data_IF_416138156871
#
_entry.id   IF_416138156871
#
_cell.length_a   1.000
_cell.length_b   1.000
_cell.length_c   1.000
_cell.angle_alpha   90.00
_cell.angle_beta   90.00
_cell.angle_gamma   90.00
#
_symmetry.space_group_name_H-M   'P 1'
#
loop_
_entity.id
_entity.type
_entity.pdbx_description
1 polymer ?
#
# COMPACT_ATOMS: atom_id res chain seq x y z
N UNK A 1 30.78 -10.47 -19.76
CA UNK A 1 29.63 -10.89 -19.99
C UNK A 1 28.78 -11.88 -19.33
N UNK A 2 29.22 -11.79 -17.66
CA UNK A 2 28.68 -12.43 -17.01
C UNK A 2 27.84 -11.88 -15.65
N UNK A 3 26.93 -10.84 -16.66
CA UNK A 3 26.24 -10.27 -15.64
C UNK A 3 24.62 -10.63 -15.27
N UNK A 4 23.87 -11.51 -17.03
CA UNK A 4 22.97 -11.65 -17.10
C UNK A 4 21.80 -12.56 -16.17
N UNK A 5 22.48 -13.94 -15.76
CA UNK A 5 21.92 -15.10 -14.63
C UNK A 5 21.35 -14.26 -14.09
N UNK A 6 21.54 -13.38 -13.04
CA UNK A 6 20.75 -13.30 -11.63
C UNK A 6 20.03 -12.44 -11.70
N UNK A 7 19.88 -11.63 -12.98
CA UNK A 7 18.81 -10.55 -13.51
C UNK A 7 17.54 -11.58 -13.43
N UNK A 8 17.63 -13.00 -14.95
CA UNK A 8 16.59 -13.59 -15.27
C UNK A 8 16.14 -14.38 -14.08
N UNK A 9 17.37 -14.84 -13.16
CA UNK A 9 16.25 -15.27 -11.98
C UNK A 9 15.77 -14.90 -11.07
N UNK A 10 15.93 -13.41 -10.76
CA UNK A 10 15.18 -11.88 -9.91
C UNK A 10 13.55 -12.20 -10.84
N UNK A 11 13.43 -12.34 -12.26
CA UNK A 11 12.48 -11.28 -13.11
C UNK A 11 11.45 -13.02 -13.17
N UNK A 12 12.22 -14.37 -13.04
CA UNK A 12 11.81 -15.66 -13.19
C UNK A 12 10.60 -15.82 -11.69
N UNK A 13 11.05 -15.71 -11.00
CA UNK A 13 11.11 -15.96 -9.33
C UNK A 13 9.36 -15.22 -9.18
N UNK A 14 9.74 -13.22 -9.40
CA UNK A 14 8.73 -12.63 -9.17
C UNK A 14 7.47 -12.99 -10.20
N UNK A 15 7.47 -13.36 -11.42
CA UNK A 15 6.68 -13.87 -12.25
C UNK A 15 5.86 -14.89 -11.80
N UNK A 16 7.12 -16.09 -10.85
CA UNK A 16 6.58 -17.49 -9.93
C UNK A 16 5.80 -16.60 -8.82
N UNK A 17 5.92 -15.64 -8.12
CA UNK A 17 5.18 -15.23 -7.12
C UNK A 17 3.52 -14.69 -7.59
N UNK A 18 3.33 -14.15 -8.71
CA UNK A 18 2.67 -13.30 -9.04
C UNK A 18 1.59 -14.37 -9.76
N UNK A 19 2.07 -15.28 -10.60
CA UNK A 19 1.72 -16.71 -11.23
C UNK A 19 0.42 -17.54 -9.78
N UNK A 20 1.29 -17.28 -9.20
CA UNK A 20 1.05 -18.20 -8.09
C UNK A 20 -0.34 -17.85 -7.36
N UNK A 21 0.10 -16.04 -7.14
CA UNK A 21 -1.28 -15.25 -6.42
C UNK A 21 -2.05 -15.15 -7.23
N UNK A 22 -2.03 -15.35 -8.63
CA UNK A 22 -3.26 -15.20 -9.53
C UNK A 22 -3.87 -16.74 -9.45
N UNK A 23 -3.08 -17.81 -9.50
CA UNK A 23 -3.48 -18.96 -9.38
C UNK A 23 -5.14 -19.46 -8.31
N UNK A 24 -3.68 -18.90 -7.15
CA UNK A 24 -4.89 -19.24 -6.09
C UNK A 24 -5.91 -18.10 -5.69
N UNK A 25 -5.82 -17.03 -6.14
CA UNK A 25 -7.61 -15.62 -6.10
C UNK A 25 -8.07 -16.49 -7.20
N UNK A 26 -7.49 -17.39 -8.71
CA UNK A 26 -8.62 -17.87 -9.63
C UNK A 26 -9.17 -18.93 -8.05
N UNK A 27 -8.51 -20.10 -7.47
CA UNK A 27 -9.21 -20.98 -7.45
C UNK A 27 -10.02 -20.81 -5.39
N UNK A 28 -9.30 -19.71 -4.99
CA UNK A 28 -9.90 -18.79 -3.75
C UNK A 28 -11.65 -18.25 -3.98
N UNK A 29 -11.34 -17.57 -5.42
CA UNK A 29 -12.93 -17.20 -5.77
C UNK A 29 -13.61 -17.77 -6.14
N UNK A 30 -13.49 -18.93 -6.56
CA UNK A 30 -14.81 -20.25 -7.07
C UNK A 30 -15.12 -19.98 -5.89
N UNK A 31 -15.28 -20.00 -4.86
CA UNK A 31 -15.85 -20.00 -3.28
C UNK A 31 -16.70 -19.10 -2.79
N UNK A 32 -16.64 -17.96 -3.56
CA UNK A 32 -17.23 -16.73 -3.39
C UNK A 32 -18.22 -15.72 -5.03
N UNK A 33 -18.74 -16.85 -5.82
CA UNK A 33 -19.88 -16.52 -5.95
C UNK A 33 -20.90 -16.98 -5.62
N UNK A 34 -21.68 -15.64 -4.98
CA UNK A 34 -22.74 -15.94 -4.72
C UNK A 34 -23.50 -17.22 -5.14
N UNK A 35 -23.94 -17.88 -5.76
CA UNK A 35 -25.08 -19.10 -5.87
C UNK A 35 -25.80 -17.56 -6.06
N UNK A 36 -25.96 -17.39 -7.52
CA UNK A 36 -27.10 -16.42 -8.51
C UNK A 36 -28.89 -17.23 -7.68
N UNK A 37 -28.89 -16.25 -6.43
CA UNK A 37 -30.08 -16.59 -5.50
C UNK A 37 -30.98 -15.91 -6.78
N UNK A 38 -31.67 -16.73 -7.45
CA UNK A 38 -32.98 -16.25 -7.81
C UNK A 38 -33.16 -14.95 -7.54
N UNK A 39 -33.70 -14.22 -7.98
CA UNK A 39 -34.24 -12.94 -7.45
C UNK A 39 -35.40 -13.08 -8.50
N UNK A 40 -36.50 -14.25 -7.67
CA UNK A 40 -37.62 -14.38 -8.26
C UNK A 40 -38.52 -12.93 -8.35
N UNK A 41 -38.28 -12.91 -9.79
CA UNK A 41 -39.16 -11.74 -10.23
C UNK A 41 -40.84 -12.21 -10.09
N UNK A 42 -41.14 -13.00 -9.00
CA UNK A 42 -42.31 -13.34 -8.81
C UNK A 42 -42.80 -12.28 -7.53
N UNK A 43 -42.54 -11.49 -7.65
CA UNK A 43 -44.09 -10.66 -6.77
C UNK A 43 -45.15 -10.15 -8.08
N UNK A 44 -46.06 -10.51 -7.52
CA UNK A 44 -47.14 -10.76 -8.68
C UNK A 44 -47.57 -9.09 -8.06
N UNK A 45 -47.51 -8.42 -9.58
CA UNK A 45 -48.23 -7.30 -10.05
C UNK A 45 -49.56 -7.77 -10.90
N UNK A 46 -50.61 -7.82 -10.07
CA UNK A 46 -51.93 -9.04 -10.93
C UNK A 46 -52.01 -7.36 -11.88
N UNK A 47 -52.45 -7.40 -12.78
CA UNK A 47 -53.14 -6.74 -13.92
C UNK A 47 -52.11 -6.25 -14.98
N UNK A 48 -52.26 -6.39 -16.41
CA UNK A 48 -52.29 -5.43 -17.63
C UNK A 48 -51.09 -6.17 -18.49
N UNK A 49 -51.91 -6.73 -19.28
CA UNK A 49 -51.28 -7.34 -20.42
C UNK A 49 -50.75 -6.81 -21.43
N UNK A 50 -49.59 -6.54 -21.42
CA UNK A 50 -48.96 -5.42 -23.13
C UNK A 50 -47.45 -5.83 -23.51
N UNK A 51 -47.49 -6.59 -24.61
CA UNK A 51 -46.14 -6.41 -25.05
C UNK A 51 -45.19 -5.51 -25.34
N UNK A 52 -43.39 -5.65 -25.17
CA UNK A 52 -43.00 -4.32 -25.61
C UNK A 52 -41.50 -4.67 -25.03
N UNK A 53 -40.89 -4.62 -25.82
CA UNK A 53 -39.64 -4.89 -26.20
C UNK A 53 -38.72 -4.20 -25.09
N UNK A 54 -38.14 -5.01 -23.89
CA UNK A 54 -37.05 -4.47 -23.29
C UNK A 54 -35.66 -5.12 -23.21
N UNK A 55 -35.19 -4.35 -24.44
CA UNK A 55 -33.57 -4.33 -24.50
C UNK A 55 -32.94 -4.16 -23.20
N UNK A 56 -32.03 -4.68 -22.48
CA UNK A 56 -31.19 -4.48 -21.32
C UNK A 56 -30.63 -3.35 -21.54
N UNK A 57 -30.42 -2.17 -20.88
CA UNK A 57 -29.74 -0.94 -21.16
C UNK A 57 -28.59 -1.38 -21.13
N UNK A 58 -27.48 -0.87 -22.27
CA UNK A 58 -26.49 -1.12 -22.67
C UNK A 58 -25.75 -0.02 -21.59
N UNK A 59 -25.17 -0.60 -20.76
CA UNK A 59 -24.45 0.66 -19.62
C UNK A 59 -23.54 0.68 -20.19
N UNK A 60 -23.63 2.31 -20.50
CA UNK A 60 -22.15 2.50 -21.35
C UNK A 60 -21.03 2.71 -20.31
N UNK A 61 -19.68 2.30 -20.75
CA UNK A 61 -18.46 2.80 -19.79
C UNK A 61 -18.49 3.95 -19.14
N UNK A 62 -19.33 4.84 -19.91
CA UNK A 62 -19.20 6.81 -19.34
C UNK A 62 -20.28 6.45 -17.79
N UNK A 63 -21.60 5.75 -18.04
CA UNK A 63 -22.63 5.69 -17.13
C UNK A 63 -21.83 4.66 -15.27
N UNK A 64 -20.39 3.85 -15.87
CA UNK A 64 -19.65 2.98 -14.78
C UNK A 64 -19.28 3.93 -14.11
N UNK A 65 -18.18 4.69 -14.86
CA UNK A 65 -17.45 6.12 -14.67
C UNK A 65 -17.62 6.63 -13.54
N UNK A 66 -19.32 7.45 -13.81
CA UNK A 66 -19.71 8.49 -12.90
C UNK A 66 -20.36 8.18 -11.94
N UNK A 67 -20.78 6.43 -11.83
CA UNK A 67 -20.87 6.16 -10.48
C UNK A 67 -20.13 6.11 -9.63
N UNK A 68 -18.61 5.77 -10.42
CA UNK A 68 -17.72 5.18 -9.31
C UNK A 68 -17.40 6.43 -9.21
N UNK A 69 -17.27 7.20 -9.73
CA UNK A 69 -17.12 8.86 -9.12
C UNK A 69 -17.64 9.49 -8.15
N UNK A 70 -18.62 9.27 -8.18
CA UNK A 70 -20.30 9.44 -7.04
C UNK A 70 -19.89 8.52 -5.73
N UNK A 71 -19.51 7.77 -6.03
CA UNK A 71 -19.65 6.91 -4.88
C UNK A 71 -18.36 7.15 -4.17
N UNK A 72 -16.52 7.51 -5.09
CA UNK A 72 -16.15 8.22 -4.20
C UNK A 72 -15.56 9.44 -3.58
N UNK A 73 -16.33 10.21 -4.63
CA UNK A 73 -16.85 11.77 -3.78
C UNK A 73 -17.85 11.55 -2.23
N UNK A 74 -18.73 10.73 -2.26
CA UNK A 74 -19.40 10.39 -0.84
C UNK A 74 -18.08 9.87 0.06
N UNK A 75 -17.60 9.01 -0.29
CA UNK A 75 -15.93 8.37 0.60
C UNK A 75 -15.29 9.33 1.11
N UNK A 76 -14.92 10.23 -0.05
CA UNK A 76 -14.37 10.99 0.78
C UNK A 76 -15.09 12.36 1.41
N UNK A 77 -16.22 12.52 1.69
CA UNK A 77 -16.89 13.22 2.67
C UNK A 77 -16.35 13.10 4.01
N UNK A 78 -16.46 11.75 3.91
CA UNK A 78 -15.76 11.06 5.36
C UNK A 78 -14.80 12.14 5.81
N UNK A 79 -14.38 12.04 6.71
CA UNK A 79 -12.67 12.58 7.74
C UNK A 79 -12.03 11.45 7.96
N UNK A 80 -12.57 10.58 8.42
CA UNK A 80 -11.96 9.68 9.16
C UNK A 80 -10.76 8.61 8.02
N UNK A 81 -11.78 8.33 6.87
CA UNK A 81 -11.57 7.79 5.45
C UNK A 81 -10.60 8.64 4.59
N UNK A 82 -10.58 9.84 5.09
CA UNK A 82 -9.58 10.88 4.12
C UNK A 82 -8.03 10.59 4.50
N UNK A 83 -8.21 10.29 5.60
CA UNK A 83 -6.50 10.67 6.54
C UNK A 83 -6.28 9.38 6.78
N UNK A 84 -7.01 8.15 6.48
CA UNK A 84 -6.45 7.01 6.19
C UNK A 84 -5.98 6.84 4.42
N UNK A 85 -6.74 6.94 3.67
CA UNK A 85 -6.36 7.29 2.18
C UNK A 85 -5.31 8.27 2.00
N UNK A 86 -5.08 9.45 2.89
CA UNK A 86 -3.65 10.30 2.54
C UNK A 86 -2.64 9.84 3.34
N UNK A 87 -2.49 8.68 4.55
CA UNK A 87 -1.50 8.05 5.07
C UNK A 87 -1.11 6.73 3.97
N UNK A 88 -1.90 6.13 3.77
CA UNK A 88 -2.08 5.29 2.63
C UNK A 88 -1.14 5.71 1.26
N UNK A 89 -1.57 7.02 0.67
CA UNK A 89 -0.37 7.32 -0.57
C UNK A 89 0.98 8.34 0.40
N UNK A 90 1.30 8.95 1.39
CA UNK A 90 2.66 9.15 1.74
C UNK A 90 3.17 7.76 2.13
N UNK A 91 2.61 6.86 2.72
CA UNK A 91 3.43 5.73 2.89
C UNK A 91 3.83 4.84 1.76
N UNK A 92 3.23 5.02 0.20
CA UNK A 92 3.66 4.40 -1.17
C UNK A 92 4.42 5.26 -1.33
N UNK A 93 4.01 6.69 -1.25
CA UNK A 93 5.36 8.01 -1.82
C UNK A 93 6.52 7.75 -1.38
N UNK A 94 6.35 7.07 0.32
CA UNK A 94 7.61 7.00 1.06
C UNK A 94 8.74 5.58 0.43
N UNK A 95 8.13 4.59 0.67
CA UNK A 95 8.28 3.44 0.10
C UNK A 95 8.83 3.44 -1.71
N UNK A 96 8.32 4.40 -2.76
CA UNK A 96 8.94 4.51 -3.88
C UNK A 96 10.30 4.90 -4.22
N UNK A 97 10.03 6.68 -3.21
CA UNK A 97 11.00 7.00 -3.34
C UNK A 97 12.42 7.10 -2.84
N UNK A 98 12.32 6.40 -1.30
CA UNK A 98 13.16 5.85 -0.22
C UNK A 98 13.62 4.32 -0.18
N UNK A 99 12.37 3.33 -0.65
CA UNK A 99 13.35 2.09 -0.59
C UNK A 99 13.14 1.80 -2.26
N UNK A 100 12.27 1.84 -3.10
CA UNK A 100 12.90 1.28 -4.30
C UNK A 100 13.47 2.02 -4.96
N UNK A 101 13.94 3.40 -4.75
CA UNK A 101 14.81 4.57 -5.57
C UNK A 101 16.03 4.58 -5.36
N UNK A 102 16.20 5.17 -3.83
CA UNK A 102 17.55 6.20 -3.05
C UNK A 102 17.93 4.81 -2.29
N UNK A 103 17.04 3.88 -1.91
CA UNK A 103 18.21 2.85 -1.00
C UNK A 103 18.96 1.58 -1.93
N UNK A 104 18.81 1.22 -3.30
CA UNK A 104 19.79 0.94 -4.09
C UNK A 104 20.52 1.85 -4.51
N UNK A 105 20.48 2.70 -4.45
CA UNK A 105 21.18 3.82 -5.24
C UNK A 105 22.95 4.24 -4.17
N UNK A 106 22.07 4.46 -2.73
CA UNK A 106 22.81 4.80 -1.54
C UNK A 106 23.70 3.23 -1.41
N UNK A 107 22.88 2.18 -1.72
CA UNK A 107 24.05 0.88 -1.07
C UNK A 107 25.25 0.67 -2.20
N UNK A 108 24.56 0.82 -3.49
CA UNK A 108 25.74 0.42 -4.57
C UNK A 108 26.96 1.98 -4.68
N UNK A 109 26.35 2.95 -4.34
CA UNK A 109 27.21 3.94 -4.04
C UNK A 109 28.84 3.50 -3.73
N UNK A 110 29.81 3.30 -4.27
CA UNK A 110 31.38 2.99 -4.03
C UNK A 110 32.26 3.46 -3.11
N UNK A 111 31.11 5.03 -2.77
CA UNK A 111 32.50 5.69 -1.65
C UNK A 111 31.85 5.19 -0.12
N UNK A 112 30.35 4.26 -0.18
CA UNK A 112 29.72 4.16 0.98
C UNK A 112 30.30 2.67 1.34
N UNK A 113 29.11 1.61 0.27
CA UNK A 113 29.10 0.44 0.35
C UNK A 113 29.54 -0.19 -0.68
N UNK A 114 29.51 0.51 -1.64
CA UNK A 114 30.19 -0.36 -2.80
C UNK A 114 29.65 -1.70 -3.35
N UNK A 115 28.08 -2.14 -3.05
CA UNK A 115 27.76 -3.46 -2.88
C UNK A 115 27.20 -3.66 -4.09
N UNK A 116 27.91 -4.76 -4.77
CA UNK A 116 27.04 -5.50 -5.96
C UNK A 116 25.81 -5.78 -5.88
N UNK A 117 24.99 -5.58 -7.18
CA UNK A 117 23.82 -6.31 -7.38
C UNK A 117 23.21 -7.50 -6.82
N UNK A 118 24.13 -8.57 -6.48
CA UNK A 118 23.37 -9.81 -5.66
C UNK A 118 23.32 -9.51 -4.30
N UNK A 119 24.24 -8.44 -3.55
CA UNK A 119 24.35 -7.90 -2.14
C UNK A 119 23.51 -7.14 -2.12
N UNK A 120 23.10 -6.25 -2.42
CA UNK A 120 21.48 -5.07 -2.76
C UNK A 120 20.50 -6.48 -2.67
N UNK A 121 20.01 -7.19 -3.34
CA UNK A 121 19.28 -8.27 -3.97
C UNK A 121 18.92 -9.59 -2.19
N UNK A 122 19.77 -9.75 -1.71
CA UNK A 122 20.29 -10.36 -0.80
C UNK A 122 19.64 -9.51 0.73
N UNK A 123 19.75 -8.28 0.56
CA UNK A 123 19.13 -7.14 1.85
C UNK A 123 17.90 -6.94 1.48
N UNK A 124 17.32 -7.14 0.39
CA UNK A 124 15.60 -7.10 0.20
C UNK A 124 14.83 -8.08 0.32
N UNK A 125 15.70 -9.76 -0.19
CA UNK A 125 15.17 -10.63 0.24
C UNK A 125 15.46 -10.99 2.11
N UNK A 126 16.41 -10.19 2.58
CA UNK A 126 16.02 -10.57 4.22
C UNK A 126 15.29 -9.41 4.75
N UNK A 127 14.68 -8.31 4.31
CA UNK A 127 13.79 -7.52 5.13
C UNK A 127 12.42 -8.54 4.42
N UNK A 128 12.09 -8.59 3.12
CA UNK A 128 11.28 -9.70 3.19
C UNK A 128 10.86 -10.93 3.94
N UNK A 129 12.24 -11.56 4.45
CA UNK A 129 12.09 -12.61 5.39
C UNK A 129 11.08 -12.05 6.97
N UNK A 130 11.88 -10.75 6.86
CA UNK A 130 11.50 -9.75 8.15
C UNK A 130 9.41 -9.52 7.84
N UNK A 131 9.51 -9.15 6.60
CA UNK A 131 8.01 -8.86 6.59
C UNK A 131 7.16 -10.48 6.63
N UNK A 132 7.50 -11.69 5.81
CA UNK A 132 7.23 -12.84 5.97
C UNK A 132 7.02 -13.22 7.51
N UNK A 133 7.78 -13.28 8.40
CA UNK A 133 7.97 -13.37 9.59
C UNK A 133 7.11 -12.69 10.94
N UNK A 134 7.52 -11.34 10.60
CA UNK A 134 6.49 -10.33 11.01
C UNK A 134 5.01 -10.29 10.83
N UNK A 135 4.58 -10.48 9.64
CA UNK A 135 3.06 -10.72 9.15
C UNK A 135 2.29 -11.19 10.15
N UNK A 136 2.30 -12.51 10.98
CA UNK A 136 1.34 -13.18 11.92
C UNK A 136 1.03 -12.38 12.81
N UNK A 137 2.62 -11.64 13.39
CA UNK A 137 2.58 -11.32 14.54
C UNK A 137 1.95 -9.53 14.53
N UNK A 138 2.30 -9.19 13.74
CA UNK A 138 1.64 -7.69 12.99
C UNK A 138 0.15 -8.03 12.39
N UNK A 139 -0.40 -8.65 11.85
CA UNK A 139 -1.73 -8.68 12.27
C UNK A 139 -2.38 -9.48 13.47
N UNK A 140 -1.69 -10.08 14.35
CA UNK A 140 -2.75 -10.57 15.92
C UNK A 140 -2.43 -8.96 16.80
N UNK A 141 -1.63 -8.24 16.32
CA UNK A 141 -0.92 -6.64 16.75
C UNK A 141 -2.47 -5.85 17.04
N UNK A 142 -2.69 -5.94 15.32
CA UNK A 142 -3.64 -4.84 15.05
C UNK A 142 -5.08 -5.30 15.39
N UNK A 143 -5.54 -6.41 15.32
CA UNK A 143 -6.48 -7.19 15.70
C UNK A 143 -6.82 -6.72 16.99
N UNK A 144 -5.43 -6.75 18.39
CA UNK A 144 -6.02 -6.38 19.59
C UNK A 144 -5.99 -5.09 19.94
N UNK A 145 -5.37 -4.45 19.02
CA UNK A 145 -5.19 -2.85 20.15
C UNK A 145 -6.26 -2.11 19.04
N UNK A 146 -6.37 -2.76 18.01
CA UNK A 146 -7.26 -1.81 16.36
C UNK A 146 -6.30 -1.66 15.76
N UNK A 147 -6.67 -1.33 14.31
CA UNK A 147 -5.94 -1.18 13.08
C UNK A 147 -5.30 -0.06 13.30
N UNK A 148 -6.28 1.07 13.46
CA UNK A 148 -5.95 2.96 13.54
C UNK A 148 -5.14 3.03 14.63
N UNK A 149 -4.70 2.61 15.57
CA UNK A 149 -4.12 2.52 16.76
C UNK A 149 -2.06 2.24 16.12
N UNK A 150 -2.55 1.08 15.52
CA UNK A 150 -1.29 0.80 14.54
C UNK A 150 -0.32 1.38 13.89
N UNK A 151 -1.30 2.42 12.77
CA UNK A 151 -0.46 2.73 12.17
C UNK A 151 0.40 3.84 12.35
N UNK A 152 -0.03 4.86 13.43
CA UNK A 152 0.90 6.12 13.69
C UNK A 152 2.36 5.57 14.20
N UNK A 153 2.24 4.87 14.86
CA UNK A 153 3.59 3.89 15.44
C UNK A 153 4.55 3.47 14.85
N UNK A 154 3.53 2.37 13.48
CA UNK A 154 4.44 1.63 13.10
C UNK A 154 5.32 2.78 11.63
N UNK A 155 4.09 4.14 11.18
CA UNK A 155 4.58 5.52 10.33
C UNK A 155 5.76 6.01 11.15
N UNK A 156 5.89 6.44 11.94
CA UNK A 156 7.11 6.81 12.85
C UNK A 156 8.31 6.03 12.77
N UNK A 157 8.06 4.75 13.36
CA UNK A 157 9.32 3.52 13.05
C UNK A 157 9.91 3.61 11.78
N UNK A 158 9.38 3.61 11.13
CA UNK A 158 9.30 3.49 9.44
C UNK A 158 10.06 5.01 9.12
N UNK A 159 9.68 5.79 9.51
CA UNK A 159 10.46 7.57 9.30
C UNK A 159 12.03 7.37 9.69
N UNK A 160 11.63 6.72 11.56
CA UNK A 160 12.84 7.23 12.10
C UNK A 160 13.99 6.13 11.60
N UNK A 161 13.36 5.29 11.10
CA UNK A 161 14.17 4.59 10.25
C UNK A 161 14.90 4.92 8.50
N UNK A 162 13.87 5.34 7.83
CA UNK A 162 14.79 5.83 7.17
C UNK A 162 15.65 6.99 6.91
N UNK A 163 15.34 8.19 8.53
CA UNK A 163 15.98 9.05 8.45
C UNK A 163 17.81 8.69 9.38
N UNK A 164 17.44 7.42 9.52
CA UNK A 164 18.70 6.91 10.63
C UNK A 164 19.59 6.31 9.10
N UNK A 165 18.93 6.18 8.27
CA UNK A 165 19.78 5.05 7.36
C UNK A 165 20.56 6.06 6.55
N UNK A 166 21.04 7.44 5.91
CA UNK A 166 22.26 8.21 5.91
C UNK A 166 23.08 8.41 7.30
N UNK A 167 22.55 8.19 7.43
CA UNK A 167 23.80 8.12 8.99
C UNK A 167 24.60 6.64 9.67
N UNK A 168 24.59 5.33 8.27
CA UNK A 168 25.19 4.15 8.72
C UNK A 168 26.36 4.05 8.00
N UNK A 169 27.28 4.24 9.09
CA UNK A 169 28.61 4.02 8.23
C UNK A 169 29.51 2.78 7.64
N UNK A 170 28.87 1.64 8.24
CA UNK A 170 29.13 0.49 8.24
C UNK A 170 28.07 -0.39 7.59
N UNK A 171 27.96 -1.63 6.79
CA UNK A 171 26.81 -2.50 6.58
C UNK A 171 26.48 -3.36 7.61
N UNK A 172 26.83 -3.70 8.31
CA UNK A 172 25.77 -4.16 9.86
C UNK A 172 24.47 -2.71 10.41
N UNK A 173 25.14 -1.45 10.47
CA UNK A 173 24.78 -1.02 10.78
C UNK A 173 23.47 -0.38 9.82
N UNK A 174 23.91 -0.45 8.95
CA UNK A 174 22.45 -0.09 7.71
C UNK A 174 21.67 -1.58 7.35
N UNK A 175 22.27 -2.80 7.63
CA UNK A 175 21.71 -3.30 7.95
C UNK A 175 20.44 -3.88 8.67
N UNK A 176 21.03 -3.07 10.42
CA UNK A 176 19.91 -3.05 11.48
C UNK A 176 18.98 -1.72 11.41
N UNK A 177 19.72 -0.94 10.56
CA UNK A 177 17.97 0.09 10.27
C UNK A 177 17.63 -0.23 9.10
N UNK A 178 17.69 -1.05 8.19
CA UNK A 178 17.02 -1.59 7.48
C UNK A 178 15.76 -2.93 7.65
N UNK A 179 16.56 -3.38 9.32
CA UNK A 179 15.65 -4.07 9.76
C UNK A 179 14.80 -3.69 10.90
N UNK A 180 14.62 -2.49 11.20
CA UNK A 180 14.00 -1.66 11.64
C UNK A 180 13.09 -0.95 11.01
N UNK A 181 13.64 -0.35 9.80
CA UNK A 181 12.40 -0.24 8.80
C UNK A 181 11.51 -1.19 7.93
N UNK A 182 11.99 -2.73 8.25
CA UNK A 182 11.17 -3.54 7.79
C UNK A 182 10.14 -4.14 8.56
N UNK A 183 10.32 -3.85 10.21
CA UNK A 183 9.23 -4.44 10.92
C UNK A 183 8.24 -3.16 11.04
N UNK A 184 8.76 -1.68 10.81
CA UNK A 184 7.31 -0.86 10.81
C UNK A 184 6.78 -0.85 9.80
N UNK A 185 7.90 -1.14 8.38
CA UNK A 185 6.71 -1.36 7.07
C UNK A 185 5.40 -2.09 6.79
N UNK A 186 5.97 -3.28 8.09
CA UNK A 186 5.09 -5.00 7.54
C UNK A 186 4.16 -4.63 8.79
N UNK A 187 3.83 -3.41 9.47
CA UNK A 187 2.13 -3.37 9.95
C UNK A 187 1.27 -2.50 9.12
N UNK A 188 2.26 -1.65 8.43
CA UNK A 188 1.80 -0.65 7.14
C UNK A 188 1.24 -1.85 6.17
N UNK A 189 1.45 -3.20 6.27
CA UNK A 189 0.98 -3.88 4.92
C UNK A 189 -0.75 -3.92 4.93
N UNK A 190 -1.15 -4.38 5.77
CA UNK A 190 -2.11 -4.97 6.62
C UNK A 190 -2.98 -3.96 7.17
N UNK A 191 -2.68 -2.95 8.17
CA UNK A 191 -3.38 -2.46 9.18
C UNK A 191 -4.28 -0.97 8.17
N UNK A 192 -4.08 -0.29 7.39
CA UNK A 192 -4.43 0.97 6.88
C UNK A 192 -5.40 0.12 6.08
N UNK A 193 -5.54 -0.55 5.40
CA UNK A 193 -6.26 -1.84 4.42
C UNK A 193 -7.45 -2.04 5.87
N UNK A 194 -7.20 -2.88 6.84
CA UNK A 194 -8.05 -3.18 7.76
C UNK A 194 -8.89 -2.19 8.49
N UNK A 195 -8.65 -0.98 8.81
CA UNK A 195 -9.41 0.23 9.18
C UNK A 195 -9.94 1.08 8.43
N UNK A 196 -9.74 1.30 7.45
CA UNK A 196 -10.49 1.69 5.97
C UNK A 196 -11.35 0.94 5.73
N UNK A 197 -11.63 -0.41 5.63
CA UNK A 197 -12.44 -1.54 5.25
C UNK A 197 -13.94 -1.51 7.00
N UNK A 198 -13.13 -1.06 8.17
CA UNK A 198 -14.01 -1.30 9.30
C UNK A 198 -14.28 0.24 9.60
N UNK A 199 -14.30 1.27 8.58
CA UNK A 199 -14.96 3.22 8.44
C UNK A 199 -15.98 2.87 7.82
N UNK A 200 -16.23 1.63 7.00
CA UNK A 200 -17.14 1.86 5.73
C UNK A 200 -18.49 0.53 5.75
N UNK A 201 -19.57 0.74 5.70
CA UNK A 201 -20.20 -0.59 4.98
C UNK A 201 -19.91 -1.58 4.10
N UNK A 202 -20.68 -2.64 4.37
CA UNK A 202 -20.40 -3.67 3.57
C UNK A 202 -20.78 -3.64 1.74
N UNK A 203 -21.45 -2.51 1.55
CA UNK A 203 -21.82 -1.93 -0.22
C UNK A 203 -20.79 -0.93 -0.57
N UNK A 204 -19.54 -0.46 0.46
CA UNK A 204 -19.24 0.50 -0.22
C UNK A 204 -17.55 -0.17 0.40
N UNK A 205 -17.43 -1.14 0.89
CA UNK A 205 -15.82 -1.95 0.89
C UNK A 205 -15.02 -1.88 -0.25
N UNK A 206 -15.94 -2.44 -1.31
CA UNK A 206 -15.16 -2.48 -2.48
C UNK A 206 -14.37 -1.19 -3.19
N UNK A 207 -15.35 -0.42 -2.85
CA UNK A 207 -15.16 0.90 -3.44
C UNK A 207 -14.65 1.86 -2.52
N UNK A 208 -14.27 1.77 -1.48
CA UNK A 208 -13.30 1.93 -0.31
C UNK A 208 -11.84 1.56 -0.71
N UNK A 209 -11.78 0.38 -1.05
CA UNK A 209 -10.44 -0.25 -1.29
C UNK A 209 -9.71 -0.08 -3.03
N UNK A 210 -10.60 0.08 -3.63
CA UNK A 210 -10.59 0.94 -4.89
C UNK A 210 -9.79 1.99 -4.71
N UNK A 211 -10.68 3.17 -4.30
CA UNK A 211 -9.64 4.42 -3.92
C UNK A 211 -8.29 4.14 -3.09
N UNK A 212 -8.23 3.30 -2.15
CA UNK A 212 -6.93 3.97 -1.59
C UNK A 212 -6.21 3.23 -2.11
N UNK A 213 -6.32 1.58 -3.13
CA UNK A 213 -4.86 1.74 -4.15
C UNK A 213 -5.13 2.52 -4.91
N UNK A 214 -6.11 3.66 -5.54
CA UNK A 214 -5.86 4.34 -6.31
C UNK A 214 -4.52 5.57 -5.43
N UNK A 215 -5.50 5.70 -4.37
CA UNK A 215 -4.32 6.69 -3.69
C UNK A 215 -2.85 6.12 -3.81
N UNK A 216 -2.33 5.29 -3.07
CA UNK A 216 -1.33 4.32 -3.09
C UNK A 216 -0.68 4.52 -4.56
N UNK A 217 -1.08 4.59 -5.77
CA UNK A 217 -0.64 4.39 -7.47
C UNK A 217 0.02 5.93 -7.36
N UNK A 218 -1.03 6.56 -6.96
CA UNK A 218 -0.28 8.11 -6.95
C UNK A 218 0.32 8.74 -5.97
N UNK A 219 0.58 8.17 -4.65
CA UNK A 219 1.86 8.06 -3.95
C UNK A 219 2.86 7.69 -4.80
N UNK A 220 3.08 6.07 -5.24
CA UNK A 220 3.78 5.85 -5.90
C UNK A 220 4.08 6.15 -6.98
N UNK A 221 3.86 6.58 -7.93
CA UNK A 221 4.15 7.49 -9.04
C UNK A 221 4.80 9.11 -8.62
N UNK A 222 4.33 9.62 -7.44
CA UNK A 222 4.65 11.28 -6.74
C UNK A 222 6.29 10.77 -6.58
N UNK A 223 6.05 9.70 -5.94
CA UNK A 223 7.42 9.22 -4.94
C UNK A 223 8.26 9.21 -6.13
N UNK A 224 8.62 8.48 -6.58
CA UNK A 224 9.53 8.06 -7.44
C UNK A 224 10.02 9.17 -8.17
N UNK A 225 9.21 10.25 -8.94
CA UNK A 225 9.42 11.17 -9.88
C UNK A 225 9.95 12.22 -8.61
N UNK A 226 9.49 12.61 -7.62
CA UNK A 226 9.60 13.79 -6.48
C UNK A 226 11.12 14.01 -6.09
N UNK A 227 11.29 12.10 -5.08
CA UNK A 227 12.22 12.05 -4.60
C UNK A 227 13.80 11.46 -5.32
N UNK A 228 13.30 11.03 -6.66
CA UNK A 228 14.48 11.03 -7.64
C UNK A 228 15.44 12.24 -7.54
N UNK A 229 13.89 13.17 -8.56
CA UNK A 229 14.56 14.69 -8.84
C UNK A 229 15.19 15.00 -7.56
N UNK A 230 14.90 15.36 -6.18
CA UNK A 230 15.67 15.91 -5.15
C UNK A 230 17.24 15.25 -4.92
N UNK A 231 17.06 13.81 -5.10
CA UNK A 231 18.42 13.54 -5.12
C UNK A 231 19.02 13.99 -6.14
N UNK A 232 18.53 14.06 -7.06
CA UNK A 232 19.63 14.66 -8.96
C UNK A 232 20.04 15.58 -7.91
N UNK A 233 19.54 16.69 -7.34
CA UNK A 233 20.01 18.38 -7.45
C UNK A 233 20.03 18.28 -5.94
N UNK A 234 20.29 18.06 -4.75
CA UNK A 234 20.30 18.04 -3.54
C UNK A 234 21.18 16.60 -2.91
N UNK A 235 20.95 15.75 -3.59
CA UNK A 235 21.83 14.57 -3.39
C UNK A 235 20.60 13.01 -2.60
N UNK A 236 21.48 12.05 -2.90
CA UNK A 236 20.53 10.85 -2.04
C UNK A 236 20.13 11.41 -0.45
N UNK A 237 21.14 11.50 0.51
CA UNK A 237 21.17 12.19 1.70
C UNK A 237 20.04 12.81 2.35
N UNK A 238 19.81 14.02 1.14
CA UNK A 238 19.11 15.07 1.57
C UNK A 238 17.34 15.07 1.47
N UNK A 239 17.49 14.34 0.26
CA UNK A 239 16.07 13.58 -0.28
C UNK A 239 15.67 12.83 0.16
N UNK A 240 16.36 11.65 1.40
CA UNK A 240 15.95 10.89 2.13
C UNK A 240 15.54 11.76 3.57
N UNK A 241 16.29 11.89 3.76
CA UNK A 241 16.03 13.14 5.34
C UNK A 241 14.84 13.47 4.58
N UNK A 242 14.28 14.65 3.63
CA UNK A 242 12.82 15.00 3.29
C UNK A 242 11.85 14.09 2.92
N UNK A 243 12.04 12.87 3.28
CA UNK A 243 10.94 12.01 2.83
C UNK A 243 10.84 11.62 4.13
N UNK A 244 11.59 11.34 5.01
CA UNK A 244 11.50 10.74 6.33
C UNK A 244 10.90 12.18 7.50
N UNK A 245 10.94 13.50 6.77
CA UNK A 245 10.47 14.15 7.62
C UNK A 245 8.55 14.58 7.43
N UNK A 246 8.70 14.65 5.90
CA UNK A 246 7.15 14.75 5.07
C UNK A 246 6.51 13.17 5.95
N UNK A 247 6.98 12.08 6.01
CA UNK A 247 6.53 10.83 6.79
C UNK A 247 6.21 11.29 8.05
N UNK A 248 7.53 11.54 8.92
CA UNK A 248 6.60 12.05 10.36
C UNK A 248 5.75 12.90 10.29
N UNK A 249 5.50 13.90 9.47
CA UNK A 249 4.81 15.24 9.57
C UNK A 249 3.11 14.48 9.13
N UNK A 250 3.31 13.91 8.20
CA UNK A 250 2.23 13.09 8.02
C UNK A 250 1.50 12.09 9.58
N UNK A 251 2.48 11.09 9.79
CA UNK A 251 2.21 10.69 10.69
C UNK A 251 1.67 11.49 11.90
N UNK A 252 2.44 12.45 12.47
CA UNK A 252 1.81 13.18 14.05
C UNK A 252 0.80 13.87 13.56
N UNK A 253 0.54 14.66 12.40
CA UNK A 253 -0.68 15.01 12.27
C UNK A 253 -2.06 13.78 12.28
N UNK A 254 -1.92 13.06 11.87
CA UNK A 254 -2.91 11.65 12.31
C UNK A 254 -2.95 11.07 13.51
N UNK A 255 -1.84 11.47 14.39
CA UNK A 255 -1.81 10.59 15.84
C UNK A 255 -3.04 12.21 16.46
N UNK A 256 -2.57 13.18 16.26
CA UNK A 256 -3.13 14.50 16.64
C UNK A 256 -4.39 14.27 16.50
N UNK A 257 -4.73 14.37 15.17
CA UNK A 257 -6.40 14.71 14.78
C UNK A 257 -7.18 12.73 15.50
N UNK A 258 -6.23 12.02 15.29
CA UNK A 258 -6.69 10.54 16.15
C UNK A 258 -7.20 10.91 17.88
N UNK A 259 -6.58 11.19 18.50
CA UNK A 259 -6.53 11.56 19.49
C UNK A 259 -7.34 12.58 19.93
N UNK A 260 -7.82 13.86 19.17
CA UNK A 260 -8.77 14.75 19.45
C UNK A 260 -9.95 14.35 19.11
N UNK A 261 -9.89 13.90 18.18
CA UNK A 261 -11.74 12.56 17.91
C UNK A 261 -12.09 11.41 18.85
N UNK A 262 -11.30 10.57 19.81
CA UNK A 262 -11.25 10.11 21.11
C UNK A 262 -12.05 10.54 22.31
N UNK A 263 -11.65 12.22 22.19
CA UNK A 263 -12.54 12.84 23.38
C UNK A 263 -13.85 13.21 23.16
N UNK A 264 -14.63 13.05 21.82
CA UNK A 264 -15.86 13.51 21.45
C UNK A 264 -16.40 12.33 21.57
#
# INVERSE_FOLDING_TARGET
>A
LAGWGGVTFAFCSAAGIFAANALCTRVLIAETQPSRARVDCTQEVKGGRNGGNNSAPSDGEGSVLLRTMRAWRSLLASSQLRWVLTLNGVYWFSLSGAQMTLLPLMLSDAARFGLTPGQIGGIFAAQSAVAVLGAAPSAVLADRIGPGRVIGPAMCTTAAAISMFPYAKDLPQACAVLFVWSVGSTLLGSAPTAHATNLVGSDERAQALALMRTAGDVGLLSGATVVGATASSFGSETAMQATSAFLLASASTFVLNGMVRSYK
#
